data_IF_939143646486
#
_entry.id   IF_939143646486
#
_cell.length_a   1.000
_cell.length_b   1.000
_cell.length_c   1.000
_cell.angle_alpha   90.00
_cell.angle_beta   90.00
_cell.angle_gamma   90.00
#
_symmetry.space_group_name_H-M   'P 1'
#
loop_
_entity.id
_entity.type
_entity.pdbx_description
1 polymer ?
#
# COMPACT_ATOMS: atom_id res chain seq x y z
N UNK A 1 -10.10 5.22 -9.86
CA UNK A 1 -9.26 4.20 -9.61
C UNK A 1 -8.65 4.02 -8.47
N UNK A 2 -7.69 3.16 -8.65
CA UNK A 2 -7.17 2.36 -7.41
C UNK A 2 -6.38 3.57 -6.47
N UNK A 3 -5.69 4.65 -6.80
CA UNK A 3 -5.57 5.36 -5.88
C UNK A 3 -6.55 6.00 -4.78
N UNK A 4 -7.52 6.46 -6.02
CA UNK A 4 -8.57 7.39 -4.82
C UNK A 4 -9.64 6.18 -3.92
N UNK A 5 -9.66 5.33 -4.48
CA UNK A 5 -10.44 3.66 -3.95
C UNK A 5 -9.50 3.56 -2.69
N UNK A 6 -8.00 3.83 -2.70
CA UNK A 6 -7.25 3.19 -1.42
C UNK A 6 -7.14 4.93 -0.57
N UNK A 7 -7.38 5.86 -1.19
CA UNK A 7 -7.08 6.98 0.11
C UNK A 7 -8.63 7.52 0.16
N UNK A 8 -10.02 6.67 -0.23
CA UNK A 8 -11.09 6.87 0.40
C UNK A 8 -11.07 6.12 1.70
N UNK A 9 -11.24 4.68 1.51
CA UNK A 9 -10.54 3.64 2.73
C UNK A 9 -9.99 4.63 3.92
N UNK A 10 -8.96 5.00 3.52
CA UNK A 10 -7.73 5.56 4.34
C UNK A 10 -8.22 6.77 5.35
N UNK A 11 -8.47 7.22 4.35
CA UNK A 11 -8.84 8.75 5.11
C UNK A 11 -9.96 9.49 4.82
N UNK A 12 -11.29 9.16 3.64
CA UNK A 12 -11.66 9.87 3.23
C UNK A 12 -11.92 10.57 2.44
N UNK A 13 -10.76 10.59 1.87
CA UNK A 13 -9.96 11.43 0.90
C UNK A 13 -9.34 12.63 1.69
N UNK A 14 -9.05 12.96 2.33
CA UNK A 14 -8.72 13.72 3.29
C UNK A 14 -7.32 14.04 4.16
N UNK A 15 -6.47 15.46 3.05
CA UNK A 15 -4.91 15.09 3.13
C UNK A 15 -4.34 15.65 4.44
N UNK A 16 -5.35 15.43 5.30
CA UNK A 16 -4.72 16.56 6.69
C UNK A 16 -5.01 15.21 8.01
N UNK A 17 -5.95 14.81 7.53
CA UNK A 17 -6.33 13.45 8.19
C UNK A 17 -4.91 12.96 9.25
N UNK A 18 -4.93 12.97 10.55
CA UNK A 18 -4.03 12.29 11.52
C UNK A 18 -4.81 11.41 12.31
N UNK A 19 -5.01 10.05 12.38
CA UNK A 19 -5.41 8.99 12.90
C UNK A 19 -4.94 8.92 14.94
N UNK A 20 -5.33 8.02 15.43
CA UNK A 20 -5.26 7.72 16.97
C UNK A 20 -3.87 7.06 16.94
N UNK A 21 -3.45 6.54 16.23
CA UNK A 21 -1.77 6.12 16.31
C UNK A 21 -1.24 6.81 15.45
N UNK A 22 -1.47 7.85 15.02
CA UNK A 22 0.01 8.93 14.73
C UNK A 22 0.29 8.34 13.09
N UNK A 23 -0.54 8.07 11.85
CA UNK A 23 -0.73 7.86 10.26
C UNK A 23 -1.57 9.08 10.12
N UNK A 24 -0.91 9.94 8.64
CA UNK A 24 -0.85 10.99 8.59
C UNK A 24 -1.38 10.83 7.00
N UNK A 25 -1.98 11.73 6.74
CA UNK A 25 -2.95 12.16 5.23
C UNK A 25 -3.67 11.09 4.58
N UNK A 26 -3.95 11.61 3.36
CA UNK A 26 -5.17 11.07 2.71
C UNK A 26 -4.94 9.33 2.76
N UNK A 27 -3.70 9.08 2.62
CA UNK A 27 -3.31 7.31 2.28
C UNK A 27 -2.94 6.78 4.01
N UNK A 28 -2.62 7.67 5.12
CA UNK A 28 -2.46 7.70 6.17
C UNK A 28 -1.34 6.53 6.18
N UNK A 29 -0.19 7.15 6.46
CA UNK A 29 1.17 6.91 6.28
C UNK A 29 1.61 7.03 7.76
N UNK A 30 2.33 5.82 8.01
CA UNK A 30 3.36 5.58 9.29
C UNK A 30 4.80 6.92 9.03
N UNK A 31 5.50 7.50 10.04
CA UNK A 31 7.07 8.03 9.61
C UNK A 31 7.93 7.30 9.22
N UNK A 32 7.49 6.58 9.57
CA UNK A 32 9.10 5.54 9.38
C UNK A 32 8.81 5.36 7.79
N UNK A 33 7.61 4.30 7.16
CA UNK A 33 7.29 4.77 6.16
C UNK A 33 7.85 5.71 5.25
N UNK A 34 7.60 6.91 5.33
CA UNK A 34 7.51 8.41 4.65
C UNK A 34 9.11 8.73 4.75
N UNK A 35 9.71 8.01 5.25
CA UNK A 35 11.42 8.48 5.82
C UNK A 35 12.21 7.63 4.08
N UNK A 36 11.62 6.18 4.26
CA UNK A 36 11.90 5.42 2.95
C UNK A 36 11.97 5.86 1.49
N UNK A 37 10.84 6.72 1.26
CA UNK A 37 10.51 7.76 0.02
C UNK A 37 11.24 9.10 0.06
N UNK A 38 11.51 9.68 1.00
CA UNK A 38 12.09 10.79 1.37
C UNK A 38 11.61 11.90 1.94
N UNK A 39 10.88 11.27 2.33
CA UNK A 39 9.92 12.37 3.54
C UNK A 39 9.99 12.59 4.81
N UNK A 40 10.54 13.77 5.44
CA UNK A 40 11.19 13.99 6.78
C UNK A 40 10.40 15.21 7.62
N UNK A 41 9.88 16.11 7.03
CA UNK A 41 9.33 17.01 7.35
C UNK A 41 7.97 16.64 7.50
N UNK A 42 7.22 16.05 8.78
CA UNK A 42 5.24 15.96 8.62
C UNK A 42 4.45 17.31 8.16
N UNK A 43 4.67 18.27 8.65
CA UNK A 43 3.95 19.55 8.81
C UNK A 43 3.94 20.24 7.06
N UNK A 44 5.56 19.70 6.28
CA UNK A 44 5.49 19.69 4.56
C UNK A 44 4.35 19.09 3.77
N UNK A 45 4.56 17.90 4.57
CA UNK A 45 3.82 16.03 4.08
C UNK A 45 2.48 16.86 4.03
N UNK A 46 2.02 17.29 5.73
CA UNK A 46 0.88 17.47 5.84
C UNK A 46 -0.25 18.58 4.85
N UNK A 47 0.77 19.66 4.47
CA UNK A 47 0.33 20.91 3.54
C UNK A 47 -0.13 20.69 2.35
N UNK A 48 0.95 19.53 1.99
CA UNK A 48 1.02 19.56 0.64
C UNK A 48 0.59 18.14 0.07
N UNK A 49 -0.60 18.30 -0.97
CA UNK A 49 -1.34 17.59 -1.81
C UNK A 49 -0.48 16.58 -2.35
N UNK A 50 0.67 17.52 -3.11
CA UNK A 50 1.40 17.01 -4.25
C UNK A 50 2.34 15.85 -3.52
N UNK A 51 2.78 16.42 -2.53
CA UNK A 51 3.74 15.53 -2.16
C UNK A 51 3.18 14.00 -1.83
N UNK A 52 1.99 14.51 -1.04
CA UNK A 52 1.31 13.11 -0.85
C UNK A 52 1.20 12.18 -1.80
N UNK A 53 0.61 12.41 -3.09
CA UNK A 53 0.66 11.73 -4.19
C UNK A 53 1.98 11.14 -4.45
N UNK A 54 2.69 12.43 -4.47
CA UNK A 54 4.25 11.30 -5.05
C UNK A 54 5.17 10.41 -4.22
N UNK A 55 4.52 10.47 -2.78
CA UNK A 55 4.93 10.07 -1.83
C UNK A 55 4.04 8.51 -1.84
N UNK A 56 3.15 8.25 -2.17
CA UNK A 56 2.12 7.05 -2.54
C UNK A 56 2.87 6.30 -3.80
N UNK A 57 2.59 6.98 -4.53
CA UNK A 57 3.15 6.65 -5.73
C UNK A 57 4.86 5.79 -5.56
N UNK A 58 5.65 6.45 -5.09
CA UNK A 58 7.03 6.05 -4.74
C UNK A 58 6.62 4.77 -3.53
N UNK A 59 5.92 4.27 -3.01
CA UNK A 59 5.86 3.38 -1.82
C UNK A 59 5.35 2.36 -3.30
N UNK A 60 3.79 2.52 -3.90
CA UNK A 60 4.10 1.43 -4.73
C UNK A 60 4.68 1.22 -5.41
N UNK A 61 5.64 1.72 -5.70
CA UNK A 61 6.35 1.53 -6.76
C UNK A 61 7.58 0.51 -5.80
N UNK A 62 7.73 0.80 -5.21
CA UNK A 62 9.24 0.34 -3.86
C UNK A 62 8.46 -1.31 -3.63
N UNK A 63 7.18 -1.32 -3.31
CA UNK A 63 6.63 -2.39 -3.28
C UNK A 63 6.19 -3.34 -4.00
N UNK A 64 5.80 -3.01 -5.48
CA UNK A 64 5.46 -3.67 -6.62
C UNK A 64 6.88 -4.21 -7.04
N UNK A 65 8.25 -3.56 -6.84
CA UNK A 65 9.95 -4.20 -6.89
C UNK A 65 9.99 -5.16 -6.36
N UNK A 66 9.70 -4.90 -4.47
CA UNK A 66 9.84 -5.72 -3.59
C UNK A 66 8.97 -7.25 -3.92
N UNK A 67 7.65 -7.09 -4.25
CA UNK A 67 6.51 -8.10 -4.79
C UNK A 67 6.61 -8.51 -5.74
N UNK A 68 7.27 -8.62 -6.66
CA UNK A 68 8.06 -8.43 -7.99
C UNK A 68 7.42 -10.46 -8.74
N UNK A 69 8.16 -10.46 -7.38
CA UNK A 69 8.39 -12.43 -7.64
C UNK A 69 6.91 -13.30 -7.70
N UNK A 70 6.13 -12.48 -6.09
CA UNK A 70 4.84 -13.19 -5.81
C UNK A 70 3.99 -12.62 -6.70
N UNK A 71 3.89 -11.86 -7.27
CA UNK A 71 2.58 -10.73 -7.94
C UNK A 71 2.77 -11.83 -9.45
N UNK A 72 4.28 -12.29 -10.24
CA UNK A 72 4.54 -13.23 -10.91
C UNK A 72 3.53 -14.46 -10.90
N UNK A 73 3.87 -15.12 -9.62
CA UNK A 73 3.73 -16.45 -9.36
C UNK A 73 2.15 -16.44 -9.05
N UNK A 74 1.32 -15.50 -8.40
CA UNK A 74 0.29 -15.48 -7.45
C UNK A 74 -0.75 -14.66 -8.89
N UNK A 75 -0.60 -13.80 -9.55
CA UNK A 75 -1.60 -12.67 -10.03
C UNK A 75 -2.59 -13.85 -10.59
N UNK A 76 -3.34 -13.76 -10.67
CA UNK A 76 -4.62 -14.48 -11.47
C UNK A 76 -5.11 -15.82 -10.43
N UNK A 77 -4.16 -16.06 -9.83
CA UNK A 77 -4.81 -17.97 -9.30
C UNK A 77 -5.98 -17.49 -7.96
N UNK A 78 -6.07 -18.36 -7.62
CA UNK A 78 -7.25 -18.65 -6.64
C UNK A 78 -6.73 -19.28 -5.22
N UNK A 79 -6.31 -18.34 -4.19
CA UNK A 79 -5.62 -18.96 -3.10
C UNK A 79 -6.43 -18.69 -1.65
N UNK A 80 -6.65 -20.19 -1.20
CA UNK A 80 -7.85 -20.14 0.10
C UNK A 80 -8.93 -19.31 -0.11
N UNK A 81 -9.86 -19.80 -1.35
CA UNK A 81 -10.97 -19.12 -1.92
C UNK A 81 -10.73 -17.55 -1.97
N UNK A 82 -9.53 -16.80 -2.06
CA UNK A 82 -9.42 -15.81 -2.84
C UNK A 82 -8.60 -15.45 -3.83
N UNK A 83 -9.40 -14.54 -4.88
CA UNK A 83 -8.67 -14.50 -6.11
C UNK A 83 -7.86 -13.32 -5.69
N UNK A 84 -6.43 -13.29 -6.15
CA UNK A 84 -5.12 -12.92 -6.14
C UNK A 84 -4.66 -11.89 -7.60
N UNK A 85 -4.78 -10.55 -7.19
CA UNK A 85 -4.82 -9.57 -8.39
C UNK A 85 -3.62 -8.48 -7.55
N UNK A 86 -3.21 -8.21 -8.54
CA UNK A 86 -2.19 -7.32 -8.25
C UNK A 86 -2.37 -6.16 -7.37
N UNK A 87 -3.37 -5.45 -8.20
CA UNK A 87 -4.03 -4.75 -6.79
C UNK A 87 -4.35 -4.32 -5.33
N UNK A 88 -4.62 -5.71 -5.33
CA UNK A 88 -5.08 -6.68 -4.00
C UNK A 88 -4.05 -7.04 -3.45
N UNK A 89 -2.70 -7.50 -4.00
CA UNK A 89 -1.18 -6.86 -3.52
C UNK A 89 -0.85 -6.24 -2.85
N UNK A 90 -0.54 -4.82 -3.83
CA UNK A 90 -0.31 -3.48 -3.54
C UNK A 90 -1.16 -3.10 -2.64
N UNK A 91 -2.77 -3.36 -2.38
CA UNK A 91 -3.54 -2.83 -1.24
C UNK A 91 -2.68 -3.40 -0.01
N UNK A 92 -2.38 -4.41 0.13
CA UNK A 92 -2.17 -4.91 1.53
C UNK A 92 -0.86 -4.81 2.18
N UNK A 93 0.01 -4.58 0.34
CA UNK A 93 1.93 -4.11 1.47
C UNK A 93 1.73 -2.64 1.64
N UNK A 94 0.60 -1.97 1.51
CA UNK A 94 0.25 -0.63 2.01
C UNK A 94 -0.15 -0.71 2.93
N UNK A 95 -1.13 -1.68 3.58
CA UNK A 95 -1.33 -1.95 5.04
C UNK A 95 -0.60 -2.30 5.88
N UNK A 96 0.23 -3.71 5.57
CA UNK A 96 1.09 -4.66 6.34
C UNK A 96 2.35 -4.21 6.30
N UNK A 97 2.93 -3.49 5.06
CA UNK A 97 4.09 -4.07 4.95
C UNK A 97 4.27 -4.87 3.43
N UNK A 98 5.32 -4.87 2.48
CA UNK A 98 5.62 -6.12 1.76
C UNK A 98 6.16 -7.22 2.33
N UNK A 99 6.99 -7.34 3.09
CA UNK A 99 7.26 -8.07 3.82
C UNK A 99 6.25 -9.40 5.21
N UNK A 100 5.07 -8.47 5.19
CA UNK A 100 4.13 -9.27 5.42
C UNK A 100 2.94 -9.91 4.31
N UNK A 101 3.03 -9.10 3.39
CA UNK A 101 2.53 -9.87 2.05
C UNK A 101 2.89 -11.08 2.06
N UNK A 102 4.50 -10.89 1.67
CA UNK A 102 5.38 -12.72 1.57
C UNK A 102 4.64 -13.36 2.71
N UNK A 103 4.93 -12.98 3.41
CA UNK A 103 4.11 -13.85 4.87
C UNK A 103 3.17 -14.39 4.64
N UNK A 104 1.94 -13.88 4.06
CA UNK A 104 1.23 -14.55 3.90
C UNK A 104 0.69 -15.26 2.84
N UNK A 105 2.02 -15.06 1.54
CA UNK A 105 1.93 -15.83 0.64
C UNK A 105 2.50 -17.29 0.92
N UNK A 106 3.62 -17.25 1.99
CA UNK A 106 4.21 -18.45 2.26
C UNK A 106 3.58 -19.20 3.25
N UNK A 107 2.79 -18.47 3.92
CA UNK A 107 1.05 -19.84 4.68
C UNK A 107 0.05 -19.95 3.60
N UNK A 108 0.05 -19.53 2.30
CA UNK A 108 -1.11 -20.11 1.48
C UNK A 108 -2.45 -19.28 1.71
N UNK A 109 -1.92 -18.45 2.32
CA UNK A 109 -3.60 -17.48 2.44
C UNK A 109 -3.97 -18.26 3.78
N UNK A 110 -3.49 -19.47 4.51
CA UNK A 110 -3.62 -19.59 5.38
C UNK A 110 -3.76 -18.96 7.24
N UNK A 111 -2.80 -18.27 6.83
CA UNK A 111 -2.76 -17.31 8.37
C UNK A 111 -2.87 -15.80 7.83
N UNK A 112 -3.57 -15.01 8.55
CA UNK A 112 -4.23 -13.64 8.48
C UNK A 112 -3.47 -13.09 9.06
N UNK A 113 -3.87 -11.91 8.51
CA UNK A 113 -2.53 -10.28 9.27
C UNK A 113 -3.43 -9.45 9.90
N UNK A 114 -3.41 -8.76 10.77
CA UNK A 114 -4.35 -7.65 11.28
C UNK A 114 -3.53 -6.36 11.60
N UNK A 115 -4.08 -5.40 11.12
CA UNK A 115 -3.67 -3.89 12.04
C UNK A 115 -4.68 -4.16 13.26
N UNK A 116 -4.29 -2.99 13.99
CA UNK A 116 -4.51 -2.28 15.15
C UNK A 116 -6.22 -2.11 15.17
N UNK A 117 -6.44 -1.11 13.71
CA UNK A 117 -8.01 -1.09 13.61
C UNK A 117 -8.85 -2.49 13.38
N UNK A 118 -8.29 -3.69 13.19
CA UNK A 118 -8.67 -4.71 12.75
C UNK A 118 -8.86 -5.23 10.76
N UNK A 119 -8.34 -4.02 10.68
CA UNK A 119 -8.11 -3.82 8.46
C UNK A 119 -7.41 -5.51 8.40
N UNK A 120 -7.31 -5.98 7.71
CA UNK A 120 -6.81 -7.60 7.12
C UNK A 120 -5.56 -7.69 6.06
N UNK A 121 -4.75 -8.65 5.97
CA UNK A 121 -3.79 -8.84 4.87
C UNK A 121 -5.10 -9.19 3.85
N UNK A 122 -5.83 -10.36 3.75
CA UNK A 122 -6.83 -11.08 3.23
C UNK A 122 -8.22 -10.07 2.41
N UNK A 123 -8.47 -8.95 3.80
CA UNK A 123 -9.51 -7.73 3.22
C UNK A 123 -9.29 -7.52 2.62
N UNK A 124 -7.73 -6.41 2.48
CA UNK A 124 -7.49 -5.45 1.50
C UNK A 124 -7.41 -6.22 0.40
N UNK A 125 -6.72 -7.60 0.15
CA UNK A 125 -6.50 -8.15 -1.55
C UNK A 125 -7.86 -8.58 -1.85
N UNK A 126 -8.83 -8.85 -1.04
CA UNK A 126 -10.40 -8.74 -1.67
C UNK A 126 -11.34 -7.39 -1.60
N UNK A 127 -10.94 -5.91 -1.46
CA UNK A 127 -11.17 -5.22 -1.33
C UNK A 127 -10.88 -3.95 -2.58
N UNK A 128 -9.74 -4.45 -2.78
CA UNK A 128 -9.12 -3.74 -3.80
C UNK A 128 -8.26 -4.56 -4.83
N UNK A 129 -9.27 -5.82 -5.09
CA UNK A 129 -8.42 -6.55 -6.32
C UNK A 129 -9.35 -5.48 -7.40
N UNK A 130 -8.38 -6.17 -8.76
CA UNK A 130 -9.22 -5.85 -9.72
C UNK A 130 -9.12 -4.54 -10.45
N UNK A 131 -8.51 -3.78 -9.40
CA UNK A 131 -7.90 -2.24 -10.64
C UNK A 131 -6.88 -2.40 -10.84
N UNK A 132 -6.81 -1.33 -12.56
CA UNK A 132 -5.72 -1.02 -13.20
C UNK A 132 -4.59 0.05 -12.35
N UNK A 133 -3.71 -1.11 -12.27
CA UNK A 133 -2.17 -0.81 -11.69
C UNK A 133 -0.71 -0.88 -12.51
N UNK A 134 -1.34 -1.11 -13.82
CA UNK A 134 -0.27 -0.58 -14.80
C UNK A 134 0.72 0.72 -14.98
N UNK A 135 0.06 1.60 -14.43
CA UNK A 135 0.67 3.07 -14.40
C UNK A 135 2.30 3.15 -13.34
N UNK A 136 1.88 1.60 -12.15
CA UNK A 136 2.83 1.87 -11.57
C UNK A 136 4.00 1.10 -12.29
N UNK A 137 5.43 2.01 -12.21
CA UNK A 137 6.67 1.11 -12.47
C UNK A 137 7.14 0.45 -11.31
N UNK A 138 8.13 -0.46 -11.70
CA UNK A 138 8.42 -0.83 -10.10
C UNK A 138 10.21 -0.26 -9.83
N UNK A 139 10.29 0.05 -9.01
CA UNK A 139 11.47 0.74 -8.70
C UNK A 139 11.37 0.70 -7.04
N UNK A 140 12.96 -0.01 -6.38
CA UNK A 140 13.32 -0.18 -5.32
C UNK A 140 14.03 0.95 -4.88
N UNK A 141 14.27 1.89 -5.63
CA UNK A 141 15.08 3.29 -5.21
C UNK A 141 13.78 4.48 -5.42
N UNK A 142 12.96 4.00 -5.45
CA UNK A 142 11.21 4.97 -5.64
C UNK A 142 11.83 6.10 -4.88
N UNK A 143 11.55 7.47 -4.80
CA UNK A 143 11.30 8.65 -3.85
C UNK A 143 10.87 9.84 -4.38
N UNK A 144 10.34 10.57 -3.35
CA UNK A 144 9.01 11.26 -3.85
C UNK A 144 10.20 12.69 -4.65
N UNK A 145 11.47 12.22 -5.38
CA UNK A 145 12.37 12.96 -5.64
C UNK A 145 12.43 12.61 -7.21
N UNK A 146 11.78 11.20 -7.27
CA UNK A 146 12.56 10.39 -8.59
C UNK A 146 11.20 9.91 -9.09
N UNK A 147 10.22 10.34 -9.18
CA UNK A 147 8.89 9.88 -8.91
C UNK A 147 8.07 11.02 -9.95
#
# INVERSE_FOLDING_TARGET
>A
GFREAVGFRESESKYKKINSLGYIGKYQFGIETLKTVGVYDRSAFLNSPELQEKAFLALLAKNKWQLKNEIEKYEGTVMNGLRITESGILAAAHLGGAGTVKKFFRYKGKRNFTDAYGSSIRSYMKMFGGYDTSFIIANINATVKNI
#
